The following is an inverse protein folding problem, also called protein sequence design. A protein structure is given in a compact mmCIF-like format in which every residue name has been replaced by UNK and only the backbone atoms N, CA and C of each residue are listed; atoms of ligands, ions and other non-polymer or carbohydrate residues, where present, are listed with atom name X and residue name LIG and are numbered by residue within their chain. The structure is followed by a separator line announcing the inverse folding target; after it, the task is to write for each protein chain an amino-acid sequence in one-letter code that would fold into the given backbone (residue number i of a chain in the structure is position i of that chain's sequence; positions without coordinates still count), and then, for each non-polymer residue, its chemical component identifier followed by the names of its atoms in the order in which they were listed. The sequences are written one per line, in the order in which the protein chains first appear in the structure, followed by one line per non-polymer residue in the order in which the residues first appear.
data_IF_642728214206
#
_entry.id   IF_642728214206
#
_cell.length_a   1.000
_cell.length_b   1.000
_cell.length_c   1.000
_cell.angle_alpha   90.00
_cell.angle_beta   90.00
_cell.angle_gamma   90.00
#
_symmetry.space_group_name_H-M   'P 1'
#
loop_
_entity.id
_entity.type
_entity.pdbx_description
1 polymer ?
#
# COMPACT_ATOMS: atom_id res chain seq x y z
N UNK A 1 25.52 1.82 -0.95
CA UNK A 1 24.53 1.25 -0.88
C UNK A 1 23.67 1.01 0.26
N UNK A 2 24.19 1.95 1.23
CA UNK A 2 23.29 2.06 2.71
C UNK A 2 22.50 3.27 2.44
N UNK A 3 22.43 4.21 2.02
CA UNK A 3 21.89 5.50 1.47
C UNK A 3 20.51 4.92 1.27
N UNK A 4 19.70 4.22 0.46
CA UNK A 4 18.17 3.66 0.31
C UNK A 4 18.00 2.80 1.48
N UNK A 5 18.11 2.08 1.74
CA UNK A 5 17.70 1.54 2.86
C UNK A 5 17.88 2.27 3.77
N UNK A 6 18.33 2.92 4.49
CA UNK A 6 17.92 3.90 5.68
C UNK A 6 17.13 4.73 5.21
N UNK A 7 16.93 5.45 3.87
CA UNK A 7 15.79 6.19 3.75
C UNK A 7 14.52 5.76 3.65
N UNK A 8 14.06 4.39 3.07
CA UNK A 8 13.23 3.39 3.26
C UNK A 8 12.67 3.39 4.71
N UNK A 9 13.23 2.74 5.49
CA UNK A 9 13.52 2.56 6.63
C UNK A 9 12.37 3.82 7.63
N UNK A 10 13.12 4.81 7.11
CA UNK A 10 12.52 6.15 7.69
C UNK A 10 10.91 6.23 7.10
N UNK A 11 10.96 6.17 5.19
CA UNK A 11 9.67 5.99 4.80
C UNK A 11 8.73 5.34 5.72
N UNK A 12 9.01 3.70 5.84
CA UNK A 12 7.67 2.68 6.56
C UNK A 12 7.74 3.39 7.75
N UNK A 13 8.37 3.96 8.63
CA UNK A 13 8.10 4.65 10.28
C UNK A 13 7.20 5.75 9.84
N UNK A 14 7.15 6.48 9.35
CA UNK A 14 6.31 7.68 8.59
C UNK A 14 4.91 7.47 8.07
N UNK A 15 4.45 6.31 7.00
CA UNK A 15 3.96 5.47 6.77
C UNK A 15 3.30 5.02 7.89
N UNK A 16 3.92 4.53 8.99
CA UNK A 16 3.36 3.37 9.94
C UNK A 16 2.45 4.44 11.11
N UNK A 17 2.92 5.74 11.55
CA UNK A 17 2.43 6.45 12.18
C UNK A 17 0.85 7.13 11.41
N UNK A 18 0.97 7.27 10.11
CA UNK A 18 0.07 8.10 9.48
C UNK A 18 -0.95 7.25 9.62
N UNK A 19 -0.89 5.96 9.08
CA UNK A 19 -1.85 4.78 9.69
C UNK A 19 -2.36 4.71 10.14
N UNK A 20 -1.86 4.77 11.47
CA UNK A 20 -2.26 4.67 12.40
C UNK A 20 -3.00 5.86 13.20
N UNK A 21 -2.90 6.82 12.77
CA UNK A 21 -3.26 8.40 12.91
C UNK A 21 -4.72 8.08 12.35
N UNK A 22 -5.08 7.71 10.69
CA UNK A 22 -6.25 7.50 10.31
C UNK A 22 -7.20 6.31 10.79
N UNK A 23 -6.53 4.92 11.17
CA UNK A 23 -7.32 3.67 11.74
C UNK A 23 -7.98 4.55 12.95
N UNK A 24 -7.60 5.25 14.15
CA UNK A 24 -7.66 5.29 15.51
C UNK A 24 -9.12 6.84 14.87
N UNK A 25 -8.76 7.57 13.80
CA UNK A 25 -9.56 8.57 13.20
C UNK A 25 -11.30 8.14 13.04
N UNK A 26 -10.89 6.69 12.09
CA UNK A 26 -12.19 6.73 11.39
C UNK A 26 -12.59 5.14 12.26
N UNK A 27 -11.82 4.54 13.02
CA UNK A 27 -12.77 3.57 14.24
C UNK A 27 -12.17 2.18 13.75
N UNK A 28 -11.32 2.05 12.90
CA UNK A 28 -10.85 0.91 11.84
C UNK A 28 -9.50 0.19 12.81
N UNK A 29 -9.68 -1.11 13.07
CA UNK A 29 -8.53 -2.08 13.07
C UNK A 29 -7.47 -2.11 12.21
N UNK A 30 -7.29 -2.19 10.96
CA UNK A 30 -6.58 -2.43 10.25
C UNK A 30 -6.82 -1.82 8.46
N UNK A 31 -5.97 -1.74 8.12
CA UNK A 31 -6.04 -1.22 6.05
C UNK A 31 -5.40 -2.86 5.32
N UNK A 32 -6.52 -3.50 4.88
CA UNK A 32 -5.94 -4.07 3.50
C UNK A 32 -5.71 -3.56 2.54
N UNK A 33 -4.57 -3.71 1.81
CA UNK A 33 -4.30 -2.79 0.60
C UNK A 33 -4.07 -3.53 -0.36
N UNK A 34 -4.92 -3.67 -1.12
CA UNK A 34 -4.69 -4.69 -2.48
C UNK A 34 -3.52 -3.92 -3.63
N UNK A 35 -2.67 -4.56 -4.48
CA UNK A 35 -1.92 -3.95 -5.59
C UNK A 35 -3.27 -3.42 -6.95
N UNK A 36 -4.50 -4.21 -6.96
CA UNK A 36 -4.91 -4.49 -7.96
C UNK A 36 -4.72 -6.12 -8.68
N UNK A 37 -5.06 -6.30 -9.87
CA UNK A 37 -5.82 -7.55 -10.30
C UNK A 37 -5.35 -6.72 -12.11
N UNK A 38 -5.18 -8.02 -12.66
CA UNK A 38 -5.41 -8.06 -13.89
C UNK A 38 -6.79 -8.16 -14.78
N UNK A 39 -6.98 -7.06 -15.40
CA UNK A 39 -8.29 -6.95 -16.30
C UNK A 39 -8.06 -7.89 -17.64
N UNK A 40 -9.05 -8.47 -18.21
CA UNK A 40 -8.99 -8.89 -19.34
C UNK A 40 -9.95 -8.12 -20.57
N UNK A 41 -9.25 -8.14 -21.83
CA UNK A 41 -10.90 -7.66 -22.66
C UNK A 41 -11.80 -8.68 -22.50
N UNK A 42 -13.10 -7.80 -23.11
CA UNK A 42 -14.52 -8.70 -23.21
C UNK A 42 -13.88 -9.97 -23.84
N UNK A 43 -14.36 -11.61 -23.88
CA UNK A 43 -14.44 -12.32 -24.35
C UNK A 43 -12.95 -12.68 -25.18
N UNK A 44 -12.13 -12.08 -24.69
CA UNK A 44 -10.71 -12.25 -25.04
C UNK A 44 -9.69 -12.79 -23.79
N UNK A 45 -8.76 -13.15 -24.09
CA UNK A 45 -7.51 -13.65 -22.84
C UNK A 45 -6.55 -12.79 -22.81
N UNK A 46 -6.68 -11.37 -23.45
CA UNK A 46 -5.73 -10.34 -23.97
C UNK A 46 -5.87 -9.16 -22.71
N UNK A 47 -5.11 -9.11 -21.55
CA UNK A 47 -5.01 -8.26 -20.04
C UNK A 47 -4.98 -6.54 -20.59
N UNK A 48 -5.60 -5.87 -20.36
CA UNK A 48 -5.49 -4.31 -20.80
C UNK A 48 -4.60 -3.83 -20.34
#
# INVERSE_FOLDING_TARGET
MESLSALYKNHIVTLQERTRDVLARFQMDALLIHSGELVNVFLDDHPY
#
